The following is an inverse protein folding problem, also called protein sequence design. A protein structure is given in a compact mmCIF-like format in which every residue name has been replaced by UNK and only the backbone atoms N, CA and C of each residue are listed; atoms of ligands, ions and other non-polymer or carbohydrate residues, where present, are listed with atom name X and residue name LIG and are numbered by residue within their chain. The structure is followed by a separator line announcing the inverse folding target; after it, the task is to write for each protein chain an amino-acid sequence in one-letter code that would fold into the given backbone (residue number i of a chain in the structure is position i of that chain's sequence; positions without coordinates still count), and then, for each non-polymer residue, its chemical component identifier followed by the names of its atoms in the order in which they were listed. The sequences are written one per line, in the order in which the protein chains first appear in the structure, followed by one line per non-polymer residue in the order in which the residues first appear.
data_IF_198843458352
#
_entry.id   IF_198843458352
#
_cell.length_a   1.000
_cell.length_b   1.000
_cell.length_c   1.000
_cell.angle_alpha   90.00
_cell.angle_beta   90.00
_cell.angle_gamma   90.00
#
_symmetry.space_group_name_H-M   'P 1'
#
loop_
_entity.id
_entity.type
_entity.pdbx_description
1 polymer ?
#
# COMPACT_ATOMS: atom_id res chain seq x y z
N UNK A 1 -14.92 -0.32 -19.68
CA UNK A 1 -14.62 0.63 -17.96
C UNK A 1 -13.06 0.10 -17.51
N UNK A 2 -12.04 1.04 -17.59
CA UNK A 2 -10.93 0.17 -17.35
C UNK A 2 -10.81 0.87 -16.17
N UNK A 3 -11.42 0.41 -14.74
CA UNK A 3 -11.03 0.39 -13.21
C UNK A 3 -9.14 0.92 -13.20
N UNK A 4 -8.74 1.94 -13.82
CA UNK A 4 -7.26 2.45 -13.30
C UNK A 4 -6.81 3.13 -12.25
N UNK A 5 -7.50 1.52 -11.30
CA UNK A 5 -6.94 2.03 -10.07
C UNK A 5 -5.38 2.54 -9.77
N UNK A 6 -5.23 3.68 -9.98
CA UNK A 6 -3.79 4.72 -10.15
C UNK A 6 -2.95 5.05 -8.90
N UNK A 7 -1.67 4.78 -9.03
CA UNK A 7 -1.18 5.44 -7.65
C UNK A 7 -1.52 6.79 -6.75
N UNK A 8 -1.93 6.42 -5.55
CA UNK A 8 -2.50 7.44 -4.98
C UNK A 8 -1.06 8.71 -4.74
N UNK A 9 -0.03 8.42 -5.00
CA UNK A 9 1.10 9.58 -4.78
C UNK A 9 1.18 10.14 -6.30
N UNK A 10 1.75 9.50 -7.32
CA UNK A 10 2.21 9.90 -8.54
C UNK A 10 0.82 9.78 -9.68
N UNK A 11 0.04 9.08 -9.42
CA UNK A 11 -1.15 9.05 -10.26
C UNK A 11 -0.85 8.03 -11.48
N UNK A 12 0.31 7.15 -11.24
CA UNK A 12 0.55 6.34 -12.47
C UNK A 12 -0.17 5.32 -12.83
N UNK A 13 -0.04 4.23 -13.57
CA UNK A 13 -0.66 2.92 -13.12
C UNK A 13 -0.17 1.84 -12.44
N UNK A 14 -0.85 1.29 -11.36
CA UNK A 14 0.41 0.66 -10.65
C UNK A 14 0.42 -1.08 -11.17
N UNK A 15 -0.41 -0.75 -12.32
CA UNK A 15 0.23 -2.72 -13.40
C UNK A 15 -0.30 -3.65 -12.23
N UNK A 16 0.30 -4.77 -12.39
CA UNK A 16 -0.53 -5.79 -12.21
C UNK A 16 -0.11 -6.00 -10.74
N UNK A 17 1.29 -5.97 -10.15
CA UNK A 17 1.58 -6.21 -8.75
C UNK A 17 1.19 -4.28 -7.78
N UNK A 18 0.21 -4.30 -7.56
CA UNK A 18 -0.04 -2.83 -6.60
C UNK A 18 0.93 -2.97 -5.25
N UNK A 19 1.70 -1.98 -4.94
CA UNK A 19 1.94 -1.87 -3.23
C UNK A 19 0.72 -1.07 -2.75
N UNK A 20 0.37 -1.97 -1.76
CA UNK A 20 -0.49 -1.54 -0.16
C UNK A 20 -0.29 -1.03 0.55
N UNK A 21 -0.36 -0.14 0.99
CA UNK A 21 -0.40 0.72 2.73
C UNK A 21 -1.37 0.93 3.21
N UNK A 22 -1.80 0.26 4.44
CA UNK A 22 -2.57 0.09 4.77
C UNK A 22 -2.03 1.16 6.45
N UNK A 23 -3.29 2.34 6.19
CA UNK A 23 -3.28 3.78 7.55
C UNK A 23 -4.35 2.87 8.11
N UNK A 24 -4.36 3.50 9.31
CA UNK A 24 -5.32 3.83 10.64
C UNK A 24 -6.66 4.57 9.64
N UNK A 25 -6.44 5.45 8.35
CA UNK A 25 -7.99 5.96 7.79
C UNK A 25 -8.10 5.17 7.11
N UNK A 26 -7.67 4.55 5.55
CA UNK A 26 -7.70 4.38 4.49
C UNK A 26 -6.35 2.70 4.17
N UNK A 27 -6.64 2.00 3.42
CA UNK A 27 -5.82 1.32 2.30
C UNK A 27 -5.98 2.53 1.20
N UNK A 28 -4.15 2.59 0.66
CA UNK A 28 -3.56 3.33 -0.22
C UNK A 28 -3.18 2.32 -1.06
N UNK A 29 -2.53 3.12 -2.59
CA UNK A 29 -2.25 2.08 -3.52
C UNK A 29 -1.13 2.16 -4.36
N UNK A 30 0.40 1.79 -4.66
CA UNK A 30 0.89 2.76 -5.11
C UNK A 30 1.64 1.62 -5.63
N UNK A 31 2.40 2.88 -6.69
CA UNK A 31 2.75 1.88 -8.37
C UNK A 31 4.64 1.27 -7.92
N UNK A 32 5.12 2.21 -6.83
CA UNK A 32 6.18 1.38 -6.54
C UNK A 32 6.81 1.44 -5.04
N UNK A 33 7.69 1.36 -4.90
CA UNK A 33 8.50 0.98 -3.42
C UNK A 33 8.64 2.82 -2.90
N UNK A 34 8.93 2.91 -4.29
CA UNK A 34 9.72 4.68 -3.81
C UNK A 34 8.00 5.34 -3.34
N UNK A 35 7.20 5.27 -4.07
CA UNK A 35 6.20 6.09 -3.30
C UNK A 35 5.52 5.71 -2.32
N UNK A 36 5.72 4.65 -1.80
CA UNK A 36 5.20 3.44 -0.38
C UNK A 36 6.30 4.76 0.90
N UNK A 37 7.52 4.32 0.23
CA UNK A 37 8.44 5.64 0.99
C UNK A 37 8.05 7.02 1.38
N UNK A 38 7.73 7.51 0.41
CA UNK A 38 7.62 9.29 0.28
C UNK A 38 6.42 9.13 0.77
N UNK A 39 5.37 8.73 0.84
CA UNK A 39 4.07 8.53 1.77
C UNK A 39 4.12 8.65 2.80
N UNK A 40 5.17 7.33 3.42
CA UNK A 40 5.26 7.65 5.05
C UNK A 40 6.18 8.45 5.67
N UNK A 41 7.16 8.92 4.64
CA UNK A 41 7.85 10.03 5.37
C UNK A 41 7.18 11.12 5.12
N UNK A 42 6.22 11.80 4.12
CA UNK A 42 5.11 13.02 4.17
C UNK A 42 4.28 12.89 5.21
N UNK A 43 3.82 11.84 5.58
CA UNK A 43 2.68 11.70 6.00
C UNK A 43 3.44 11.28 8.06
N UNK A 44 3.93 10.96 8.26
CA UNK A 44 4.70 10.13 9.14
C UNK A 44 3.99 8.88 9.73
N UNK A 45 3.75 8.13 9.19
CA UNK A 45 3.01 6.84 8.95
C UNK A 45 4.17 6.14 9.71
N UNK A 46 4.08 5.76 11.14
CA UNK A 46 4.89 4.79 11.23
C UNK A 46 3.51 3.45 11.21
N UNK A 47 4.07 2.24 10.14
CA UNK A 47 3.54 1.33 9.63
C UNK A 47 3.08 0.79 11.03
N UNK A 48 1.65 0.68 10.57
CA UNK A 48 0.55 -0.31 11.33
C UNK A 48 1.32 -1.38 11.15
N UNK A 49 1.59 -2.71 12.04
CA UNK A 49 1.87 -4.26 11.09
C UNK A 49 0.78 -4.92 10.18
N UNK A 50 1.18 -5.35 9.49
CA UNK A 50 -0.32 -5.53 9.07
C UNK A 50 -0.75 -6.77 9.84
N UNK A 51 -2.61 -6.52 10.08
CA UNK A 51 -3.16 -7.37 11.23
C UNK A 51 -2.83 -8.64 10.98
N UNK A 52 -1.89 -8.84 11.84
CA UNK A 52 -1.06 -10.50 11.51
C UNK A 52 -2.06 -11.40 11.37
N UNK A 53 -1.08 -11.80 9.63
CA UNK A 53 -2.09 -13.10 9.12
C UNK A 53 -1.63 -14.23 10.33
N UNK A 54 -3.05 -14.88 10.14
CA UNK A 54 -2.89 -16.32 11.44
C UNK A 54 -1.90 -17.29 10.78
N UNK A 55 -1.23 -17.00 11.28
CA UNK A 55 0.00 -18.23 11.59
C UNK A 55 -0.93 -19.19 10.91
N UNK A 56 -0.92 -19.65 9.81
CA UNK A 56 -1.63 -21.16 9.89
C UNK A 56 -0.41 -21.85 10.46
N UNK A 57 -1.34 -23.23 11.34
CA UNK A 57 -0.63 -23.96 12.48
C UNK A 57 -0.40 -24.55 11.48
N UNK A 58 1.08 -25.04 11.50
CA UNK A 58 2.03 -25.85 10.90
C UNK A 58 1.80 -27.39 11.60
N UNK A 59 0.76 -28.25 11.59
CA UNK A 59 0.78 -29.25 11.98
C UNK A 59 1.45 -30.33 11.18
#
# INVERSE_FOLDING_TARGET
MSDKRGCDLCGLDVGKKPFFLHTAEKTLQFCCEGCVGIYRMLNNVQEVPPPAEPKKPTN
#
